data_IF_228622272444
#
_entry.id   IF_228622272444
#
_cell.length_a   1.000
_cell.length_b   1.000
_cell.length_c   1.000
_cell.angle_alpha   90.00
_cell.angle_beta   90.00
_cell.angle_gamma   90.00
#
_symmetry.space_group_name_H-M   'P 1'
#
loop_
_entity.id
_entity.type
_entity.pdbx_description
1 polymer ?
#
# COMPACT_ATOMS: atom_id res chain seq x y z
N UNK A 1 -11.31 38.55 -4.22
CA UNK A 1 -10.56 37.40 -3.15
C UNK A 1 -10.20 36.37 -4.21
N UNK A 2 -8.73 36.29 -4.33
CA UNK A 2 -8.49 35.02 -5.24
C UNK A 2 -8.38 33.93 -4.70
N UNK A 3 -8.68 32.81 -5.47
CA UNK A 3 -8.74 31.23 -4.82
C UNK A 3 -7.32 31.12 -4.50
N UNK A 4 -6.24 31.97 -4.53
CA UNK A 4 -4.61 31.88 -4.30
C UNK A 4 -4.41 32.19 -2.99
N UNK A 5 -5.23 33.32 -2.63
CA UNK A 5 -5.14 33.90 -1.25
C UNK A 5 -5.91 33.11 -0.07
N UNK A 6 -7.09 32.43 -0.77
CA UNK A 6 -7.96 31.25 0.22
C UNK A 6 -6.95 30.28 0.74
N UNK A 7 -6.60 30.04 -0.92
CA UNK A 7 -5.04 28.32 -0.38
C UNK A 7 -4.44 29.15 0.65
N UNK A 8 -3.09 29.89 0.42
CA UNK A 8 -2.37 30.56 1.41
C UNK A 8 -3.16 30.28 2.70
N UNK A 9 -4.08 31.64 3.21
CA UNK A 9 -4.49 31.24 4.26
C UNK A 9 -4.88 29.89 4.80
N UNK A 10 -5.47 29.21 4.11
CA UNK A 10 -5.64 27.88 4.83
C UNK A 10 -4.31 27.15 4.98
N UNK A 11 -3.35 27.36 3.99
CA UNK A 11 -1.87 26.91 4.18
C UNK A 11 -1.52 27.32 5.48
N UNK A 12 -1.59 28.68 5.71
CA UNK A 12 -1.13 28.89 6.82
C UNK A 12 -1.86 28.44 8.28
N UNK A 13 -2.77 28.71 8.33
CA UNK A 13 -3.72 28.12 9.40
C UNK A 13 -3.28 26.42 9.62
N UNK A 14 -3.00 25.84 9.01
CA UNK A 14 -2.94 24.74 8.47
C UNK A 14 -2.03 24.30 9.39
N UNK A 15 -0.58 25.23 8.43
CA UNK A 15 1.03 25.05 9.64
C UNK A 15 0.48 25.53 11.18
N UNK A 16 0.36 26.44 11.22
CA UNK A 16 0.30 26.85 12.67
C UNK A 16 -0.63 25.55 13.74
N UNK A 17 -1.83 24.80 13.01
CA UNK A 17 -2.27 23.53 13.52
C UNK A 17 -1.22 22.68 13.68
N UNK A 18 -0.16 22.29 12.88
CA UNK A 18 0.69 21.24 12.67
C UNK A 18 2.01 21.60 13.61
N UNK A 19 2.20 22.95 13.62
CA UNK A 19 3.61 23.05 14.68
C UNK A 19 2.96 22.89 16.24
N UNK A 20 1.84 23.70 16.27
CA UNK A 20 1.11 22.99 18.05
C UNK A 20 0.92 21.85 18.45
N UNK A 21 0.94 20.49 17.42
CA UNK A 21 0.55 19.34 17.61
C UNK A 21 2.05 18.29 16.89
N UNK A 22 2.87 18.73 16.88
CA UNK A 22 3.89 18.20 16.14
C UNK A 22 4.05 16.77 16.16
N UNK A 23 3.88 16.55 17.46
CA UNK A 23 4.40 14.56 17.86
C UNK A 23 3.36 13.71 17.32
N UNK A 24 2.00 14.37 17.46
CA UNK A 24 0.62 13.87 17.24
C UNK A 24 0.70 13.74 15.11
N UNK A 25 1.17 14.84 14.45
CA UNK A 25 1.58 15.07 13.37
C UNK A 25 2.37 13.75 13.00
N UNK A 26 3.77 14.23 13.53
CA UNK A 26 5.12 13.07 12.75
C UNK A 26 4.26 11.78 13.41
N UNK A 27 3.44 11.42 14.26
CA UNK A 27 2.76 10.19 14.46
C UNK A 27 1.72 9.82 12.94
N UNK A 28 1.19 10.38 12.67
CA UNK A 28 -0.22 10.44 11.41
C UNK A 28 0.72 10.62 10.47
N UNK A 29 1.94 11.25 9.96
CA UNK A 29 2.83 11.80 9.27
C UNK A 29 3.06 10.15 8.03
N UNK A 30 3.50 9.68 9.56
CA UNK A 30 4.68 8.09 9.52
C UNK A 30 3.38 7.02 9.19
N UNK A 31 2.28 7.14 9.72
CA UNK A 31 1.28 6.43 9.59
C UNK A 31 0.98 6.75 7.52
N UNK A 32 1.20 8.17 7.51
CA UNK A 32 0.82 8.28 6.30
C UNK A 32 1.67 7.97 5.57
N UNK A 33 2.71 7.88 5.58
CA UNK A 33 3.91 7.65 4.57
C UNK A 33 4.53 5.63 3.93
N UNK A 34 4.80 5.92 3.09
CA UNK A 34 5.01 4.61 2.39
C UNK A 34 6.01 3.75 3.11
N UNK A 35 6.87 4.35 4.29
CA UNK A 35 8.19 3.47 5.30
C UNK A 35 7.45 2.84 6.12
N UNK A 36 6.32 3.62 6.73
CA UNK A 36 5.16 3.05 7.67
C UNK A 36 4.48 1.55 7.06
N UNK A 37 3.80 1.70 5.99
CA UNK A 37 3.25 1.01 5.06
C UNK A 37 3.98 -0.31 4.90
N UNK A 38 5.60 0.02 4.02
CA UNK A 38 6.27 -1.07 3.87
C UNK A 38 7.01 -1.99 5.26
N UNK A 39 6.93 -0.76 6.42
CA UNK A 39 7.26 -1.86 7.29
C UNK A 39 6.36 -2.72 8.37
N UNK A 40 4.87 -2.22 8.19
CA UNK A 40 4.10 -3.23 8.49
C UNK A 40 3.65 -4.10 7.46
N UNK A 41 3.83 -4.09 6.27
CA UNK A 41 3.92 -5.12 5.61
C UNK A 41 5.02 -6.69 5.80
N UNK A 42 6.22 -5.78 5.91
CA UNK A 42 7.36 -6.56 6.25
C UNK A 42 6.98 -7.53 7.25
N UNK A 43 7.03 -6.69 8.10
CA UNK A 43 6.59 -7.57 9.41
C UNK A 43 5.41 -8.62 8.98
N UNK A 44 4.19 -8.05 8.61
CA UNK A 44 3.13 -8.69 8.48
C UNK A 44 2.92 -10.61 7.42
N UNK A 45 3.99 -10.09 6.48
CA UNK A 45 4.27 -11.01 5.39
C UNK A 45 5.76 -11.88 6.34
N UNK A 46 6.58 -11.09 6.91
CA UNK A 46 7.61 -11.77 7.27
C UNK A 46 6.61 -12.83 8.25
N UNK A 47 6.14 -12.49 8.85
CA UNK A 47 5.28 -14.15 9.94
C UNK A 47 5.62 -15.27 8.95
N UNK A 48 5.92 -16.38 9.78
CA UNK A 48 6.41 -17.94 8.83
C UNK A 48 5.07 -18.24 8.17
N UNK A 49 4.85 -18.47 6.76
CA UNK A 49 4.39 -19.11 6.33
C UNK A 49 4.78 -20.81 6.62
N UNK A 50 4.25 -21.64 6.28
CA UNK A 50 4.63 -23.41 6.75
C UNK A 50 5.51 -23.69 5.78
N UNK A 51 6.65 -23.72 6.51
CA UNK A 51 7.64 -24.44 5.61
C UNK A 51 7.57 -25.24 4.42
N UNK A 52 6.24 -26.20 4.63
CA UNK A 52 5.99 -26.94 3.44
C UNK A 52 5.33 -26.78 2.40
N UNK A 53 5.28 -24.96 2.30
CA UNK A 53 4.51 -24.71 0.67
C UNK A 53 5.71 -24.46 0.03
N UNK A 54 5.53 -25.11 -1.76
CA UNK A 54 6.35 -24.36 -2.56
C UNK A 54 6.88 -22.83 -2.57
N UNK A 55 8.07 -22.55 -2.88
CA UNK A 55 8.65 -20.97 -3.01
C UNK A 55 7.36 -20.18 -3.89
N UNK A 56 6.85 -20.44 -4.85
CA UNK A 56 6.19 -20.24 -5.61
C UNK A 56 4.60 -19.57 -4.98
N UNK A 57 3.91 -20.43 -4.26
CA UNK A 57 2.65 -20.67 -3.43
C UNK A 57 3.07 -19.30 -2.35
N UNK A 58 4.29 -19.65 -1.58
CA UNK A 58 4.44 -18.40 -0.57
C UNK A 58 4.79 -17.09 -0.84
N UNK A 59 4.80 -17.04 -2.89
CA UNK A 59 4.89 -15.90 -3.23
C UNK A 59 3.64 -15.01 -3.60
N UNK A 60 3.13 -16.33 -4.07
CA UNK A 60 1.15 -15.76 -3.98
C UNK A 60 0.61 -15.41 -2.71
N UNK A 61 1.07 -16.33 -1.86
CA UNK A 61 0.28 -16.08 -0.68
C UNK A 61 0.85 -14.54 0.15
N UNK A 62 1.65 -14.15 -0.23
CA UNK A 62 2.62 -12.79 -0.06
C UNK A 62 2.08 -11.79 -0.57
N UNK A 63 1.59 -11.63 -2.36
CA UNK A 63 0.87 -10.78 -2.89
C UNK A 63 -0.50 -9.94 -2.31
N UNK A 64 -1.40 -11.97 -2.16
CA UNK A 64 -2.34 -11.75 -1.67
C UNK A 64 -2.68 -10.99 -0.48
N UNK A 65 -1.57 -11.32 0.42
CA UNK A 65 -1.70 -10.70 1.93
C UNK A 65 -1.57 -9.24 1.89
N UNK A 66 -0.72 -8.55 0.58
CA UNK A 66 -0.43 -7.34 0.44
C UNK A 66 -1.86 -6.70 0.39
N UNK A 67 -2.63 -7.67 -0.48
CA UNK A 67 -4.20 -6.43 -1.08
C UNK A 67 -4.64 -6.83 -0.27
N UNK A 68 -5.19 -7.58 0.54
CA UNK A 68 -5.70 -8.00 1.87
C UNK A 68 -5.80 -6.71 2.64
N UNK A 69 -4.15 -6.82 3.25
CA UNK A 69 -4.00 -5.18 4.07
C UNK A 69 -4.31 -3.98 3.57
N UNK A 70 -3.65 -3.74 2.04
CA UNK A 70 -4.26 -2.73 1.76
C UNK A 70 -5.26 -2.22 1.64
N UNK A 71 -6.29 -3.15 1.65
CA UNK A 71 -8.12 -3.50 1.43
C UNK A 71 -8.17 -2.70 2.57
N UNK A 72 -7.93 -3.48 3.91
CA UNK A 72 -8.55 -3.15 5.15
C UNK A 72 -8.28 -2.01 5.22
N UNK A 73 -6.66 -1.01 4.76
CA UNK A 73 -6.30 0.16 5.43
C UNK A 73 -7.01 0.98 5.10
N UNK A 74 -7.44 0.96 3.15
CA UNK A 74 -8.56 1.55 2.74
C UNK A 74 -9.67 1.56 3.56
N UNK A 75 -10.12 1.29 4.29
CA UNK A 75 -11.18 0.73 5.04
C UNK A 75 -11.34 1.54 6.56
N UNK A 76 -10.03 2.12 6.31
CA UNK A 76 -10.10 2.89 7.88
C UNK A 76 -9.91 4.49 7.20
N UNK A 77 -11.04 5.19 7.54
CA UNK A 77 -11.38 6.61 6.90
C UNK A 77 -10.33 7.55 7.33
N UNK A 78 -8.92 7.15 7.77
CA UNK A 78 -8.13 7.77 8.57
C UNK A 78 -7.00 8.34 7.51
N UNK A 79 -7.16 8.29 6.43
CA UNK A 79 -6.50 8.67 5.03
C UNK A 79 -6.96 8.44 3.37
N UNK A 80 -7.02 9.53 2.58
CA UNK A 80 -6.91 9.20 1.17
C UNK A 80 -6.80 7.77 0.94
N UNK A 81 -7.90 7.31 0.17
CA UNK A 81 -8.12 5.66 -0.27
C UNK A 81 -6.83 5.77 -1.52
N UNK A 82 -6.99 6.49 -2.29
CA UNK A 82 -5.86 6.48 -3.31
C UNK A 82 -3.96 6.61 -3.22
N UNK A 83 -4.47 7.16 -1.64
CA UNK A 83 -2.72 7.38 -1.19
C UNK A 83 -2.17 5.80 -0.66
N UNK A 84 -2.99 5.00 -0.09
CA UNK A 84 -3.00 3.97 0.44
C UNK A 84 -3.16 2.61 -0.76
N UNK A 85 -3.71 2.81 -1.74
CA UNK A 85 -3.85 2.12 -2.86
C UNK A 85 -2.33 1.85 -3.88
N UNK A 86 -2.15 3.17 -3.62
CA UNK A 86 -0.64 3.98 -4.29
C UNK A 86 0.02 3.02 -3.43
N UNK A 87 0.29 2.88 -2.70
CA UNK A 87 1.78 2.36 -1.51
C UNK A 87 1.21 0.42 -1.89
N UNK A 88 0.31 0.25 -1.89
CA UNK A 88 0.20 -1.25 -2.23
C UNK A 88 0.69 -1.44 -3.55
N UNK A 89 0.06 -0.63 -4.65
CA UNK A 89 0.92 -1.09 -5.62
C UNK A 89 2.73 -0.65 -6.34
N UNK A 90 2.85 0.36 -5.15
CA UNK A 90 4.51 0.50 -5.14
C UNK A 90 5.34 -0.66 -4.77
N UNK A 91 4.83 -1.00 -3.09
CA UNK A 91 5.26 -2.19 -2.47
C UNK A 91 5.05 -3.81 -3.73
N UNK A 92 4.35 -3.96 -4.24
CA UNK A 92 4.40 -5.11 -4.92
C UNK A 92 5.48 -4.85 -5.87
N UNK A 93 5.26 -3.57 -6.95
CA UNK A 93 6.54 -3.40 -8.26
C UNK A 93 7.72 -3.61 -7.60
N UNK A 94 7.96 -2.50 -6.48
CA UNK A 94 9.80 -3.08 -5.48
C UNK A 94 9.61 -4.23 -5.10
N UNK A 95 8.98 -5.07 -4.92
CA UNK A 95 9.38 -6.39 -3.85
C UNK A 95 9.24 -7.59 -5.23
N UNK A 96 8.12 -7.35 -5.74
CA UNK A 96 7.25 -8.59 -6.91
C UNK A 96 7.62 -8.48 -8.24
N UNK A 97 8.17 -7.68 -9.15
CA UNK A 97 8.30 -7.13 -10.22
C UNK A 97 9.71 -8.26 -10.52
N UNK A 98 10.65 -8.71 -9.88
CA UNK A 98 11.75 -9.97 -10.77
C UNK A 98 10.67 -11.05 -10.69
N UNK A 99 10.21 -11.37 -9.76
CA UNK A 99 9.55 -12.81 -9.46
C UNK A 99 8.21 -12.71 -10.61
N UNK A 100 7.70 -11.74 -11.19
CA UNK A 100 6.18 -11.82 -11.66
C UNK A 100 6.87 -12.03 -13.02
N UNK A 101 8.38 -11.23 -13.71
CA UNK A 101 8.64 -11.14 -15.00
C UNK A 101 9.43 -13.04 -15.22
N UNK A 102 9.92 -13.31 -14.17
CA UNK A 102 10.42 -14.69 -14.11
C UNK A 102 9.24 -15.92 -14.34
N UNK A 103 7.81 -15.59 -14.24
CA UNK A 103 7.16 -16.19 -14.08
C UNK A 103 6.22 -16.10 -15.87
N UNK A 104 6.70 -14.90 -16.31
CA UNK A 104 6.08 -14.65 -17.85
C UNK A 104 5.06 -13.79 -17.48
N UNK A 105 5.06 -12.71 -16.25
CA UNK A 105 3.91 -11.67 -15.97
C UNK A 105 2.47 -12.04 -15.39
N UNK A 106 2.24 -11.19 -14.96
CA UNK A 106 1.10 -10.91 -13.38
C UNK A 106 -0.07 -12.41 -13.65
N UNK A 107 -0.54 -12.55 -14.76
CA UNK A 107 -1.56 -13.44 -15.47
C UNK A 107 -1.30 -15.20 -14.65
N UNK A 108 0.19 -15.39 -15.62
CA UNK A 108 1.08 -16.76 -15.21
C UNK A 108 1.42 -16.69 -13.38
N UNK A 109 2.12 -15.50 -12.81
CA UNK A 109 2.55 -15.36 -11.35
C UNK A 109 1.18 -15.88 -10.93
N UNK A 110 0.08 -15.13 -10.66
CA UNK A 110 -0.82 -15.37 -9.95
C UNK A 110 -2.37 -16.02 -10.25
N UNK A 111 -1.82 -17.01 -11.19
CA UNK A 111 -2.87 -18.16 -11.97
C UNK A 111 -4.03 -17.70 -12.21
N UNK A 112 -4.04 -16.21 -12.61
CA UNK A 112 -4.97 -16.05 -13.15
C UNK A 112 -5.94 -16.56 -14.78
N UNK A 113 -6.69 -17.45 -14.17
CA UNK A 113 -7.40 -18.19 -15.51
C UNK A 113 -7.85 -16.73 -16.37
N UNK A 114 -7.56 -16.58 -17.46
CA UNK A 114 -8.69 -16.07 -18.20
C UNK A 114 -9.49 -16.58 -18.36
N UNK A 115 -10.88 -16.42 -17.62
CA UNK A 115 -12.07 -16.87 -18.01
C UNK A 115 -12.46 -16.05 -19.61
N UNK A 116 -12.52 -17.28 -20.73
CA UNK A 116 -12.57 -17.04 -21.68
C UNK A 116 -14.01 -16.66 -22.04
N UNK A 117 -14.77 -15.90 -21.97
CA UNK A 117 -16.14 -15.25 -22.20
C UNK A 117 -16.40 -16.01 -23.07
N UNK A 118 -17.35 -16.99 -22.58
CA UNK A 118 -18.11 -17.63 -24.16
C UNK A 118 -19.04 -16.82 -24.33
N UNK A 119 -18.66 -16.78 -25.72
CA UNK A 119 -19.72 -15.97 -26.77
C UNK A 119 -21.57 -16.62 -26.58
#
# INVERSE_FOLDING_TARGET
MTIAKILRESGDSLDEEMQKNRSMFDQFRRALCYDFYKDFLNTYIGQPVPLTEPEVEKKRTAVALCFDVTSKLTTLDNQPMNKVLGFGAHYIKEYFTPWVESQGGWEKALDMETDKEVE
#
